data_IF_637408028774
#
_entry.id   IF_637408028774
#
_cell.length_a   1.000
_cell.length_b   1.000
_cell.length_c   1.000
_cell.angle_alpha   90.00
_cell.angle_beta   90.00
_cell.angle_gamma   90.00
#
_symmetry.space_group_name_H-M   'P 1'
#
loop_
_entity.id
_entity.type
_entity.pdbx_description
1 polymer ?
#
# COMPACT_ATOMS: atom_id res chain seq x y z
N UNK A 1 0.55 -1.09 -9.41
CA UNK A 1 1.45 -2.61 -9.76
C UNK A 1 2.36 -3.08 -8.95
N UNK A 2 2.97 -4.38 -8.92
CA UNK A 2 3.69 -4.71 -8.36
C UNK A 2 4.92 -4.97 -9.04
N UNK A 3 6.16 -5.21 -8.82
CA UNK A 3 7.40 -5.41 -9.56
C UNK A 3 8.13 -6.51 -8.31
N UNK A 4 9.06 -7.26 -8.54
CA UNK A 4 9.71 -7.76 -7.62
C UNK A 4 11.59 -8.13 -8.27
N UNK A 5 12.20 -7.57 -7.29
CA UNK A 5 13.59 -7.65 -7.64
C UNK A 5 14.26 -8.37 -6.18
N UNK A 6 14.72 -9.74 -6.61
CA UNK A 6 15.54 -10.18 -5.76
C UNK A 6 14.16 -10.99 -4.48
N UNK A 7 14.76 -10.11 -3.65
CA UNK A 7 13.84 -10.29 -1.99
C UNK A 7 12.68 -9.47 -1.68
N UNK A 8 13.14 -8.55 -2.77
CA UNK A 8 12.24 -7.11 -2.39
C UNK A 8 11.22 -6.91 -3.21
N UNK A 9 9.70 -6.42 -3.08
CA UNK A 9 8.72 -6.28 -3.79
C UNK A 9 8.51 -4.41 -3.35
N UNK A 10 7.87 -4.01 -4.84
CA UNK A 10 8.14 -2.74 -4.96
C UNK A 10 5.94 -2.44 -5.91
N UNK A 11 5.90 -1.18 -5.20
CA UNK A 11 4.45 -0.78 -5.30
C UNK A 11 4.71 0.01 -6.48
N UNK A 12 4.79 0.22 -7.23
CA UNK A 12 4.85 1.43 -8.26
C UNK A 12 3.68 2.29 -8.50
N UNK A 13 2.33 1.93 -8.78
CA UNK A 13 1.04 2.70 -8.37
C UNK A 13 -0.07 1.84 -7.91
N UNK A 14 -0.26 2.50 -7.07
CA UNK A 14 -1.99 2.87 -6.47
C UNK A 14 -2.92 3.82 -6.52
N UNK A 15 -3.68 3.86 -7.40
CA UNK A 15 -4.20 4.81 -7.98
C UNK A 15 -5.92 4.36 -7.81
N UNK A 16 -6.87 5.23 -7.01
CA UNK A 16 -7.95 5.26 -6.96
C UNK A 16 -8.91 6.26 -7.74
N UNK A 17 -9.60 6.47 -8.55
CA UNK A 17 -10.20 7.74 -9.08
C UNK A 17 -10.88 8.16 -7.94
N UNK A 18 -11.08 9.66 -8.13
CA UNK A 18 -11.46 10.39 -7.14
C UNK A 18 -12.91 10.30 -6.93
N UNK A 19 -13.90 10.03 -7.45
CA UNK A 19 -14.92 9.54 -7.38
C UNK A 19 -15.26 8.09 -6.25
N UNK A 20 -14.13 7.44 -6.32
CA UNK A 20 -14.24 6.27 -5.76
C UNK A 20 -13.45 5.93 -4.54
N UNK A 21 -12.62 7.41 -3.85
CA UNK A 21 -12.07 7.84 -2.96
C UNK A 21 -12.80 7.59 -1.54
N UNK A 22 -11.76 7.00 -0.39
CA UNK A 22 -12.89 6.71 0.86
C UNK A 22 -13.64 5.80 1.25
N UNK A 23 -14.04 4.70 -0.20
CA UNK A 23 -14.57 3.75 0.11
C UNK A 23 -13.88 2.29 0.15
N UNK A 24 -12.55 2.68 1.03
CA UNK A 24 -11.56 1.40 1.17
C UNK A 24 -10.75 0.49 -0.08
N UNK A 25 -11.27 1.09 -1.18
CA UNK A 25 -10.64 0.82 -2.54
C UNK A 25 -9.02 0.88 -2.35
N UNK A 26 -8.95 1.50 -1.89
CA UNK A 26 -6.96 2.00 -1.62
C UNK A 26 -6.69 0.99 -0.99
N UNK A 27 -6.91 0.84 0.23
CA UNK A 27 -6.50 -0.29 1.28
C UNK A 27 -6.89 -1.44 1.27
N UNK A 28 -7.89 -2.27 0.13
CA UNK A 28 -7.84 -3.12 -0.83
C UNK A 28 -7.10 -3.49 -1.33
N UNK A 29 -6.64 -2.90 -2.76
CA UNK A 29 -5.78 -2.51 -3.30
C UNK A 29 -3.79 -2.75 -2.60
N UNK A 30 -3.72 -1.92 -1.36
CA UNK A 30 -2.49 -2.24 -0.56
C UNK A 30 -2.77 -3.84 -0.05
N UNK A 31 -3.48 -4.32 0.47
CA UNK A 31 -3.59 -5.05 1.29
C UNK A 31 -3.56 -6.89 0.17
N UNK A 32 -4.31 -6.65 -0.71
CA UNK A 32 -3.80 -7.29 -2.28
C UNK A 32 -2.11 -7.51 -2.50
N UNK A 33 -1.60 -6.68 -2.54
CA UNK A 33 -0.14 -5.98 -2.78
C UNK A 33 0.74 -6.91 -2.10
N UNK A 34 0.43 -6.44 -0.86
CA UNK A 34 1.26 -7.36 0.26
C UNK A 34 0.62 -8.87 0.47
N UNK A 35 -0.04 -9.23 0.58
CA UNK A 35 -0.50 -10.76 0.34
C UNK A 35 0.25 -11.16 -0.92
N UNK A 36 0.52 -10.99 -2.31
CA UNK A 36 1.33 -11.01 -3.41
C UNK A 36 2.47 -11.27 -3.08
N UNK A 37 3.02 -10.15 -2.18
CA UNK A 37 4.07 -10.35 -2.19
C UNK A 37 4.89 -11.36 -0.49
N UNK A 38 3.93 -11.48 0.24
CA UNK A 38 4.48 -12.47 1.38
C UNK A 38 3.92 -13.72 0.47
N UNK A 39 2.99 -14.24 -0.17
CA UNK A 39 3.36 -15.17 -1.41
C UNK A 39 4.21 -15.79 -2.82
N UNK A 40 4.91 -14.68 -2.71
CA UNK A 40 6.15 -14.70 -3.84
C UNK A 40 7.81 -14.57 -2.71
N UNK A 41 7.28 -14.84 -1.30
CA UNK A 41 8.63 -14.80 -0.64
C UNK A 41 9.65 -13.49 -0.26
N UNK A 42 9.02 -12.47 -0.72
CA UNK A 42 9.54 -11.30 -0.43
C UNK A 42 9.80 -10.98 0.96
N UNK A 43 10.77 -10.59 1.19
CA UNK A 43 11.30 -10.01 2.75
C UNK A 43 10.64 -8.67 3.04
N UNK A 44 10.75 -7.78 2.11
CA UNK A 44 9.79 -6.51 2.53
C UNK A 44 9.24 -6.00 1.20
N UNK A 45 8.55 -5.03 1.62
CA UNK A 45 8.28 -3.75 0.56
C UNK A 45 7.92 -2.84 1.19
N UNK A 46 8.71 -1.87 -0.54
CA UNK A 46 8.65 -0.81 -0.64
C UNK A 46 7.86 -0.18 -1.70
N UNK A 47 7.78 1.21 -1.49
CA UNK A 47 6.64 2.33 -2.31
C UNK A 47 7.39 3.46 -2.39
N UNK A 48 7.36 4.52 -2.94
CA UNK A 48 7.42 6.15 -3.10
C UNK A 48 6.10 6.47 -3.65
N UNK A 49 6.08 7.72 -2.39
CA UNK A 49 4.91 8.42 -2.19
C UNK A 49 4.92 10.01 -2.37
N UNK A 50 4.00 10.75 -2.57
CA UNK A 50 4.56 12.09 -3.01
C UNK A 50 4.12 12.92 -1.05
N UNK A 51 4.99 13.77 -0.99
CA UNK A 51 5.10 14.14 -0.13
C UNK A 51 4.16 15.24 0.64
N UNK A 52 3.10 16.08 0.14
CA UNK A 52 1.96 15.65 -0.02
C UNK A 52 0.81 14.97 0.09
N UNK A 53 0.39 13.92 -0.05
CA UNK A 53 -0.03 12.68 0.09
C UNK A 53 -0.35 12.32 1.08
N UNK A 54 -0.29 12.97 2.37
CA UNK A 54 -0.36 12.68 3.53
C UNK A 54 -1.16 11.59 3.73
N UNK A 55 -2.71 11.25 3.13
CA UNK A 55 -3.76 10.21 3.36
C UNK A 55 -3.19 8.86 2.47
N UNK A 56 -2.33 9.14 1.67
CA UNK A 56 -2.07 7.60 1.33
C UNK A 56 -0.52 7.04 2.12
N UNK A 57 0.28 8.39 2.91
CA UNK A 57 1.28 7.85 3.40
C UNK A 57 0.59 7.58 4.93
N UNK A 58 -0.29 8.03 5.70
CA UNK A 58 -1.07 7.38 6.64
C UNK A 58 -1.54 6.07 6.37
N UNK A 59 -2.21 5.90 5.52
CA UNK A 59 -2.89 4.39 5.01
C UNK A 59 -1.29 3.18 4.88
N UNK A 60 -0.27 3.88 4.61
CA UNK A 60 1.01 3.16 4.08
C UNK A 60 1.76 2.75 5.93
N UNK A 61 1.62 3.85 6.44
CA UNK A 61 2.16 3.71 7.88
C UNK A 61 1.61 2.54 8.97
N UNK A 62 -0.22 2.85 8.72
CA UNK A 62 -0.94 1.70 9.71
C UNK A 62 -1.04 0.35 8.96
N UNK A 63 -0.29 0.10 7.76
CA UNK A 63 0.31 -1.34 7.44
C UNK A 63 2.15 -1.31 7.40
N UNK A 64 2.70 -1.19 8.32
CA UNK A 64 3.94 -1.14 8.96
C UNK A 64 4.77 -0.26 7.83
N UNK A 65 4.61 0.28 6.98
CA UNK A 65 5.61 0.82 6.41
C UNK A 65 5.94 2.12 6.74
N UNK A 66 7.52 2.33 6.84
CA UNK A 66 8.04 3.50 7.63
C UNK A 66 9.18 4.07 6.56
N UNK A 67 8.76 5.78 6.88
CA UNK A 67 9.89 6.57 5.78
C UNK A 67 11.32 6.08 5.91
N UNK A 68 11.98 5.94 4.62
CA UNK A 68 13.79 5.34 4.69
C UNK A 68 14.61 6.33 4.46
N UNK A 69 13.50 7.50 3.32
CA UNK A 69 14.27 8.72 3.04
C UNK A 69 13.21 9.44 1.76
N UNK A 70 14.27 10.62 1.31
CA UNK A 70 13.03 11.60 0.64
C UNK A 70 13.84 11.35 -0.99
N UNK A 71 13.17 11.09 -2.08
CA UNK A 71 13.58 11.53 -3.20
C UNK A 71 13.80 12.95 -3.54
N UNK A 72 14.40 14.07 -4.34
CA UNK A 72 13.68 15.26 -4.41
C UNK A 72 13.54 15.40 -5.84
N UNK A 73 12.54 16.06 -5.85
CA UNK A 73 12.13 16.42 -7.30
C UNK A 73 11.37 14.98 -8.20
N UNK A 74 11.17 14.33 -7.29
CA UNK A 74 11.11 12.84 -8.05
C UNK A 74 9.63 12.47 -9.25
N UNK A 75 8.90 13.58 -8.73
CA UNK A 75 7.30 13.39 -10.22
C UNK A 75 8.04 14.05 -10.81
N UNK A 76 8.06 14.24 -11.90
CA UNK A 76 8.43 15.43 -13.24
C UNK A 76 7.29 16.45 -13.37
N UNK A 77 5.66 15.70 -12.72
CA UNK A 77 5.12 16.77 -13.60
C UNK A 77 4.54 18.31 -12.48
N UNK A 78 5.48 18.19 -11.07
CA UNK A 78 5.56 19.42 -10.45
C UNK A 78 6.76 19.60 -9.63
N UNK A 79 7.66 18.53 -10.06
CA UNK A 79 8.93 18.67 -9.13
C UNK A 79 8.69 18.45 -7.72
N UNK A 80 7.72 17.71 -7.50
CA UNK A 80 7.74 17.10 -5.97
C UNK A 80 8.53 16.00 -5.85
N UNK A 81 9.44 16.33 -4.00
CA UNK A 81 9.69 15.35 -3.26
C UNK A 81 8.23 13.93 -3.28
N UNK A 82 9.47 12.62 -3.24
CA UNK A 82 9.01 11.46 -2.97
C UNK A 82 9.57 10.99 -1.57
N UNK A 83 8.81 10.66 -0.56
CA UNK A 83 8.83 9.97 0.56
C UNK A 83 9.50 8.12 0.33
N UNK A 84 9.99 7.75 0.20
CA UNK A 84 10.44 6.34 0.17
C UNK A 84 10.08 5.99 1.78
N UNK A 85 9.01 4.94 1.79
CA UNK A 85 8.50 4.08 2.61
C UNK A 85 8.78 2.46 2.47
N UNK A 86 9.49 1.71 3.21
CA UNK A 86 9.77 0.07 3.49
C UNK A 86 9.02 -0.46 4.89
N UNK A 87 8.31 -1.56 3.97
CA UNK A 87 8.33 -2.85 5.79
C UNK A 87 9.23 -3.09 6.60
N UNK A 88 8.96 -3.18 7.72
CA UNK A 88 9.39 -4.24 8.01
C UNK A 88 9.83 -5.56 7.66
N UNK A 89 10.07 -7.00 8.24
CA UNK A 89 10.05 -7.94 7.04
C UNK A 89 9.18 -8.65 7.13
N UNK A 90 8.20 -8.84 6.23
CA UNK A 90 6.88 -9.45 5.83
C UNK A 90 6.72 -10.71 6.40
N UNK A 91 7.70 -11.54 6.16
CA UNK A 91 7.68 -12.79 6.39
C UNK A 91 7.96 -12.99 8.35
N UNK A 92 8.28 -11.84 8.64
CA UNK A 92 8.18 -12.15 10.64
C UNK A 92 7.11 -12.21 11.03
N UNK A 93 7.04 -12.82 12.19
CA UNK A 93 5.36 -13.31 12.77
C UNK A 93 5.14 -12.34 13.61
N UNK A 94 5.78 -10.96 13.79
CA UNK A 94 5.29 -9.99 14.19
C UNK A 94 4.58 -9.49 13.00
N UNK A 95 5.05 -9.10 12.32
CA UNK A 95 4.28 -8.72 10.82
C UNK A 95 2.98 -9.11 10.49
N UNK A 96 3.23 -10.28 10.36
CA UNK A 96 2.31 -11.38 9.73
C UNK A 96 1.09 -10.90 10.88
N UNK A 97 1.32 -11.02 12.34
CA UNK A 97 -0.11 -11.32 13.07
C UNK A 97 -0.56 -10.01 13.12
N UNK A 98 0.13 -8.59 12.72
CA UNK A 98 -0.65 -7.36 12.47
C UNK A 98 -1.29 -7.11 11.24
N UNK A 99 -0.58 -7.33 10.05
CA UNK A 99 -1.14 -7.77 8.97
C UNK A 99 -2.56 -8.18 8.89
N UNK A 100 -2.92 -10.03 9.22
CA UNK A 100 -3.99 -10.50 10.21
C UNK A 100 -4.77 -9.41 10.68
N UNK A 101 -4.69 -9.08 11.51
CA UNK A 101 -5.48 -8.05 12.92
C UNK A 101 -6.25 -6.87 11.50
N UNK A 102 -5.18 -6.56 10.95
CA UNK A 102 -5.48 -5.15 9.66
C UNK A 102 -6.87 -5.97 8.68
N UNK A 103 -6.44 -6.86 8.19
CA UNK A 103 -7.40 -7.47 7.29
C UNK A 103 -8.76 -7.62 7.57
N UNK A 104 -8.74 -8.61 9.18
CA UNK A 104 -10.16 -8.35 9.96
C UNK A 104 -10.71 -7.36 10.21
N UNK A 105 -9.97 -6.47 10.58
CA UNK A 105 -10.54 -5.07 10.66
C UNK A 105 -10.84 -4.59 9.61
N UNK A 106 -10.29 -4.45 8.41
CA UNK A 106 -10.64 -4.02 7.35
C UNK A 106 -11.94 -4.70 6.88
N UNK A 107 -12.47 -6.25 6.87
CA UNK A 107 -13.14 -6.73 6.34
C UNK A 107 -14.41 -6.02 7.41
N UNK A 108 -14.42 -6.16 8.44
CA UNK A 108 -15.14 -5.93 9.85
C UNK A 108 -15.63 -4.75 9.12
N UNK A 109 -15.17 -3.46 8.94
CA UNK A 109 -15.85 -2.32 8.02
C UNK A 109 -16.18 -2.08 7.27
N UNK A 110 -15.88 -3.40 6.24
CA UNK A 110 -16.35 -2.83 4.91
C UNK A 110 -17.20 -4.11 4.21
N UNK A 111 -17.00 -5.45 4.65
CA UNK A 111 -17.25 -6.40 4.43
C UNK A 111 -16.62 -6.60 3.00
N UNK A 112 -17.71 -7.92 2.48
CA UNK A 112 -16.97 -8.09 0.63
C UNK A 112 -17.29 -6.83 0.01
N UNK A 113 -16.54 -6.08 -0.49
CA UNK A 113 -16.67 -4.90 -1.32
C UNK A 113 -16.70 -5.68 -2.94
N UNK A 114 -18.15 -5.73 -2.83
CA UNK A 114 -19.10 -5.89 -4.31
C UNK A 114 -18.69 -4.99 -4.97
N UNK A 115 -18.37 -5.08 -6.14
CA UNK A 115 -18.06 -4.41 -7.53
C UNK A 115 -19.29 -3.87 -8.48
N UNK A 116 -20.38 -4.86 -8.28
CA UNK A 116 -21.50 -5.22 -8.95
C UNK A 116 -22.61 -4.22 -8.86
N UNK A 117 -22.24 -3.27 -8.36
CA UNK A 117 -23.57 -2.10 -8.07
C UNK A 117 -23.12 -0.62 -9.04
N UNK A 118 -23.88 -0.83 -10.23
CA UNK A 118 -24.53 0.73 -11.51
C UNK A 118 -23.52 0.34 -12.45
N UNK A 119 -24.25 -0.59 -13.19
CA UNK A 119 -24.62 -0.34 -14.55
C UNK A 119 -26.35 0.27 -14.94
N UNK A 120 -26.29 1.22 -14.28
CA UNK A 120 -27.72 2.04 -15.12
C UNK A 120 -27.52 3.38 -15.50
#
# INVERSE_FOLDING_TARGET
SVWYQGEEAHITEIAVRETRRGNGIGELLLIGSLREAVKYGSKVMTLEARVSNFIAQRLYEKYGFKNVGTRKAYYSDNREDAVIMTTNPISSEEYQAMFRELQESFLTRWGEINFDSEIH
#
